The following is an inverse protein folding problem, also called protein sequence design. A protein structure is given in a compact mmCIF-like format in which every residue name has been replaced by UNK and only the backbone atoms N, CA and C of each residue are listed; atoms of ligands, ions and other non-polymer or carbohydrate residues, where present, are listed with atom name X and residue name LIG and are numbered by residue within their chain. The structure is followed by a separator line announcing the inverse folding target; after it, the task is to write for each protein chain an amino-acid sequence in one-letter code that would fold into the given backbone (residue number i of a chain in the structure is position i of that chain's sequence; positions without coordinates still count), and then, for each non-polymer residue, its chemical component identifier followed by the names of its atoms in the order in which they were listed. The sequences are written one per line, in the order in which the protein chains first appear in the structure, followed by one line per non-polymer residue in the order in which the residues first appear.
data_IF_507533175861
#
_entry.id   IF_507533175861
#
_cell.length_a   1.000
_cell.length_b   1.000
_cell.length_c   1.000
_cell.angle_alpha   90.00
_cell.angle_beta   90.00
_cell.angle_gamma   90.00
#
_symmetry.space_group_name_H-M   'P 1'
#
loop_
_entity.id
_entity.type
_entity.pdbx_description
1 polymer ?
#
# COMPACT_ATOMS: atom_id res chain seq x y z
N UNK A 1 -22.76 -34.38 4.52
CA UNK A 1 -20.93 -33.67 5.10
C UNK A 1 -20.19 -33.81 5.60
N UNK A 2 -18.96 -33.85 6.07
CA UNK A 2 -18.14 -33.36 7.04
C UNK A 2 -17.29 -33.05 6.92
N UNK A 3 -17.36 -31.53 7.86
CA UNK A 3 -16.21 -30.59 7.52
C UNK A 3 -15.07 -31.25 8.36
N UNK A 4 -13.86 -30.25 7.65
CA UNK A 4 -12.17 -31.16 8.28
C UNK A 4 -11.70 -29.75 7.77
N UNK A 5 -11.14 -29.36 9.03
CA UNK A 5 -10.11 -27.81 8.98
C UNK A 5 -9.09 -28.71 8.19
N UNK A 6 -8.21 -27.88 7.04
CA UNK A 6 -6.60 -28.39 6.45
C UNK A 6 -5.95 -27.56 7.61
N UNK A 7 -4.45 -27.13 7.82
CA UNK A 7 -3.96 -26.06 7.93
C UNK A 7 -4.01 -25.37 9.39
N UNK A 8 -4.62 -25.80 10.27
CA UNK A 8 -4.97 -24.93 11.35
C UNK A 8 -4.37 -23.64 11.87
N UNK A 9 -3.01 -23.79 12.01
CA UNK A 9 -1.97 -22.82 11.84
C UNK A 9 -1.23 -22.29 11.25
N UNK A 10 -2.32 -22.00 10.06
CA UNK A 10 -2.35 -20.88 9.16
C UNK A 10 -2.78 -19.69 9.19
N UNK A 11 -2.21 -18.85 9.43
CA UNK A 11 -2.84 -17.26 9.75
C UNK A 11 -3.03 -16.54 8.89
N UNK A 12 -1.97 -16.53 7.70
CA UNK A 12 -2.45 -16.00 6.01
C UNK A 12 -3.94 -16.04 5.30
N UNK A 13 -4.17 -14.93 4.68
CA UNK A 13 -5.38 -14.75 4.02
C UNK A 13 -5.23 -15.51 2.61
N UNK A 14 -5.61 -16.64 2.01
CA UNK A 14 -5.65 -16.64 0.68
C UNK A 14 -6.40 -16.37 -0.08
N UNK A 15 -5.85 -15.39 -1.25
CA UNK A 15 -7.12 -14.69 -2.23
C UNK A 15 -7.02 -15.44 -3.32
N UNK A 16 -6.41 -16.74 -3.49
CA UNK A 16 -7.24 -17.72 -4.72
C UNK A 16 -6.63 -19.00 -4.06
N UNK A 17 -7.33 -20.38 -4.76
CA UNK A 17 -7.16 -21.48 -4.08
C UNK A 17 -7.13 -22.53 -5.11
N UNK A 18 -6.30 -23.30 -5.99
CA UNK A 18 -6.63 -24.09 -7.00
C UNK A 18 -6.44 -25.79 -6.84
N UNK A 19 -6.93 -26.34 -7.08
CA UNK A 19 -6.50 -27.78 -6.81
C UNK A 19 -5.74 -28.19 -7.70
N UNK A 20 -4.96 -29.49 -7.15
CA UNK A 20 -3.92 -30.27 -8.26
C UNK A 20 -4.86 -31.33 -8.28
N UNK A 21 -4.66 -31.80 -9.42
CA UNK A 21 -4.69 -32.40 -10.35
C UNK A 21 -5.63 -34.08 -9.89
N UNK A 22 -4.89 -34.71 -8.72
CA UNK A 22 -5.21 -35.46 -7.94
C UNK A 22 -6.23 -35.19 -6.97
N UNK A 23 -6.06 -34.55 -6.57
CA UNK A 23 -7.06 -34.13 -5.27
C UNK A 23 -6.43 -33.46 -3.94
N UNK A 24 -5.15 -34.39 -4.29
CA UNK A 24 -3.87 -33.85 -2.75
C UNK A 24 -4.13 -32.53 -2.29
N UNK A 25 -3.28 -31.99 -2.97
CA UNK A 25 -3.11 -30.15 -3.41
C UNK A 25 -3.73 -29.42 -3.58
N UNK A 26 -3.77 -28.30 -2.49
CA UNK A 26 -4.12 -27.22 -3.06
C UNK A 26 -2.93 -26.13 -3.47
N UNK A 27 -3.03 -25.45 -4.20
CA UNK A 27 -2.46 -24.00 -4.77
C UNK A 27 -2.81 -22.73 -4.11
N UNK A 28 -2.29 -22.40 -2.90
CA UNK A 28 -3.27 -20.81 -2.62
C UNK A 28 -1.59 -19.53 -2.56
N UNK A 29 -2.50 -19.19 -3.21
CA UNK A 29 -2.22 -17.30 -3.53
C UNK A 29 -2.23 -16.95 -2.66
N UNK A 30 -1.37 -15.59 -1.47
CA UNK A 30 -1.45 -14.94 -0.28
C UNK A 30 -0.68 -14.08 -0.24
N UNK A 31 -0.99 -13.14 0.89
CA UNK A 31 0.00 -12.06 0.89
C UNK A 31 1.24 -12.50 2.11
N UNK A 32 2.35 -12.58 2.02
CA UNK A 32 3.31 -12.96 3.18
C UNK A 32 4.87 -12.71 3.32
N UNK A 33 4.53 -11.80 4.26
CA UNK A 33 4.96 -9.92 3.92
C UNK A 33 4.50 -9.27 2.92
N UNK A 34 6.01 -8.55 2.33
CA UNK A 34 6.09 -7.73 1.76
C UNK A 34 5.88 -8.72 0.00
N UNK A 35 6.21 -10.18 0.00
CA UNK A 35 5.32 -10.66 -1.11
C UNK A 35 4.07 -11.40 -1.34
N UNK A 36 3.54 -11.50 -2.25
CA UNK A 36 2.70 -12.38 -2.90
C UNK A 36 2.51 -13.73 -3.58
N UNK A 37 3.53 -15.15 -2.70
CA UNK A 37 3.82 -16.29 -3.09
C UNK A 37 2.64 -17.34 -3.52
N UNK A 38 2.78 -18.58 -4.00
CA UNK A 38 2.39 -19.47 -4.03
C UNK A 38 2.66 -20.53 -2.93
N UNK A 39 1.72 -20.96 -2.49
CA UNK A 39 2.00 -21.99 -1.40
C UNK A 39 1.29 -23.42 -2.13
N UNK A 40 2.09 -24.76 -1.82
CA UNK A 40 1.02 -25.80 -1.80
C UNK A 40 1.00 -26.26 -0.40
N UNK A 41 -0.37 -26.78 -0.48
CA UNK A 41 -1.08 -26.97 1.17
C UNK A 41 -1.52 -28.58 0.78
N UNK A 42 -0.72 -29.59 1.54
CA UNK A 42 -1.55 -31.18 1.25
C UNK A 42 -2.54 -31.19 2.30
N UNK A 43 -3.60 -31.64 1.12
CA UNK A 43 -5.19 -32.34 2.05
C UNK A 43 -4.28 -33.04 2.77
N UNK A 44 -4.52 -34.56 2.66
CA UNK A 44 -4.37 -35.09 3.80
C UNK A 44 -3.55 -34.62 5.06
N UNK A 45 -2.57 -34.23 5.19
CA UNK A 45 -1.97 -33.90 6.54
C UNK A 45 -1.66 -32.34 7.15
N UNK A 46 -2.36 -31.35 5.76
CA UNK A 46 -2.20 -29.76 5.75
C UNK A 46 -0.62 -29.38 5.83
N UNK A 47 0.42 -30.06 5.64
CA UNK A 47 1.49 -29.63 5.05
C UNK A 47 1.60 -28.24 4.23
N UNK A 48 2.73 -27.49 4.39
CA UNK A 48 2.72 -26.03 3.52
C UNK A 48 3.73 -26.62 3.07
N UNK A 49 3.98 -25.64 1.68
CA UNK A 49 5.34 -25.41 1.07
C UNK A 49 5.37 -24.04 0.20
N UNK A 50 6.07 -22.93 0.03
CA UNK A 50 6.46 -22.19 -0.71
C UNK A 50 6.95 -22.44 -1.66
N UNK A 51 5.99 -22.28 -2.89
CA UNK A 51 7.00 -23.20 -4.60
C UNK A 51 7.40 -21.49 -5.19
N UNK A 52 7.06 -20.11 -4.80
CA UNK A 52 7.84 -19.23 -5.45
C UNK A 52 8.37 -18.63 -4.47
N UNK A 53 9.63 -18.17 -5.10
CA UNK A 53 10.80 -16.90 -4.23
C UNK A 53 10.19 -15.52 -4.36
N UNK A 54 10.72 -14.83 -4.05
CA UNK A 54 10.20 -13.06 -4.31
C UNK A 54 9.99 -12.70 -4.94
N UNK A 55 8.78 -11.47 -4.74
CA UNK A 55 8.08 -11.11 -5.51
C UNK A 55 6.52 -11.76 -5.48
N UNK A 56 5.56 -11.09 -6.53
CA UNK A 56 4.25 -10.70 -6.15
C UNK A 56 3.69 -11.73 -7.48
N UNK A 57 2.64 -12.75 -7.31
CA UNK A 57 1.74 -13.55 -8.37
C UNK A 57 0.24 -12.86 -8.55
N UNK A 58 0.03 -11.85 -9.40
CA UNK A 58 -1.06 -11.48 -9.42
C UNK A 58 -2.16 -11.97 -10.33
N UNK A 59 -1.85 -13.10 -10.72
CA UNK A 59 -2.70 -14.15 -11.43
C UNK A 59 -2.15 -15.61 -11.30
N UNK A 60 -2.86 -16.35 -11.06
CA UNK A 60 -3.31 -17.99 -11.45
C UNK A 60 -3.76 -18.83 -12.03
N UNK A 61 -3.86 -19.65 -12.85
CA UNK A 61 -4.47 -20.32 -13.83
C UNK A 61 -3.73 -21.74 -13.82
N UNK A 62 -5.19 -22.58 -14.31
CA UNK A 62 -4.27 -23.90 -15.07
C UNK A 62 -4.20 -23.92 -16.53
N UNK A 63 -3.46 -24.93 -16.86
CA UNK A 63 -3.13 -24.84 -18.41
C UNK A 63 -2.44 -26.68 -18.42
N UNK A 64 -3.87 -27.25 -18.41
CA UNK A 64 -3.21 -28.83 -18.90
C UNK A 64 -2.75 -29.36 -17.40
N UNK A 65 -1.37 -29.76 -17.28
CA UNK A 65 -0.80 -30.29 -16.24
C UNK A 65 0.31 -29.24 -15.67
N UNK A 66 0.00 -27.87 -15.92
CA UNK A 66 0.66 -27.03 -15.37
C UNK A 66 -0.17 -25.98 -14.78
N UNK A 67 0.25 -24.85 -13.82
CA UNK A 67 0.07 -23.72 -13.84
C UNK A 67 0.74 -22.25 -14.49
N UNK A 68 0.24 -21.52 -15.01
CA UNK A 68 0.37 -20.39 -15.72
C UNK A 68 0.27 -19.39 -14.26
N UNK A 69 1.42 -18.43 -13.84
CA UNK A 69 1.66 -17.38 -13.11
C UNK A 69 2.18 -15.98 -13.77
N UNK A 70 0.95 -15.24 -13.04
CA UNK A 70 1.59 -13.94 -14.20
C UNK A 70 2.69 -13.00 -12.47
N UNK A 71 3.87 -12.96 -12.55
CA UNK A 71 4.45 -12.78 -11.76
C UNK A 71 5.52 -11.81 -12.00
N UNK A 72 5.74 -10.15 -11.03
CA UNK A 72 6.26 -9.40 -11.39
C UNK A 72 7.08 -9.55 -9.78
N UNK A 73 8.09 -8.57 -9.88
CA UNK A 73 9.03 -8.11 -8.81
C UNK A 73 9.24 -6.52 -8.84
N UNK A 74 10.00 -5.90 -7.96
CA UNK A 74 10.26 -4.37 -7.84
C UNK A 74 11.32 -3.92 -8.92
N UNK A 75 12.12 -4.77 -9.61
CA UNK A 75 12.85 -4.67 -10.42
C UNK A 75 12.51 -5.45 -11.87
N UNK A 76 11.29 -6.21 -11.71
CA UNK A 76 10.96 -7.08 -13.33
C UNK A 76 9.56 -6.70 -13.35
N UNK A 77 8.77 -6.17 -14.60
CA UNK A 77 7.75 -6.32 -15.23
C UNK A 77 6.91 -7.53 -14.90
N UNK A 78 5.69 -7.91 -15.45
CA UNK A 78 4.81 -8.70 -15.05
C UNK A 78 5.05 -9.52 -16.59
N UNK A 79 5.20 -10.69 -16.18
CA UNK A 79 5.81 -12.26 -16.96
C UNK A 79 5.09 -13.00 -16.97
N UNK A 80 5.13 -14.29 -17.65
CA UNK A 80 4.40 -15.36 -17.58
C UNK A 80 5.84 -16.40 -17.38
N UNK A 81 4.92 -17.32 -16.00
CA UNK A 81 5.87 -18.24 -15.59
C UNK A 81 4.84 -19.58 -15.74
N UNK A 82 5.62 -20.69 -15.56
CA UNK A 82 4.73 -21.92 -15.51
C UNK A 82 5.71 -22.86 -14.52
N UNK A 83 4.47 -23.56 -13.61
CA UNK A 83 4.95 -24.47 -12.47
C UNK A 83 4.31 -25.73 -12.86
N UNK A 84 4.38 -27.06 -12.59
CA UNK A 84 4.16 -28.15 -12.64
C UNK A 84 3.22 -28.32 -11.78
N UNK A 85 2.31 -28.75 -11.77
CA UNK A 85 1.04 -29.30 -11.17
C UNK A 85 1.85 -30.12 -10.15
N UNK A 86 2.84 -31.05 -10.25
CA UNK A 86 3.06 -32.39 -9.68
C UNK A 86 4.17 -31.32 -8.62
N UNK A 87 4.50 -29.99 -9.14
CA UNK A 87 5.35 -29.16 -7.70
C UNK A 87 6.50 -28.55 -8.38
N UNK A 88 7.39 -28.11 -7.56
CA UNK A 88 8.64 -27.88 -7.99
C UNK A 88 8.91 -26.15 -8.60
N UNK A 89 10.24 -25.54 -8.93
CA UNK A 89 10.23 -24.16 -8.88
C UNK A 89 9.41 -23.76 -10.23
N UNK A 90 8.73 -22.33 -10.41
CA UNK A 90 8.14 -21.34 -11.40
C UNK A 90 9.50 -21.59 -12.28
N UNK A 91 9.01 -21.50 -13.72
CA UNK A 91 10.40 -20.93 -15.17
C UNK A 91 9.42 -20.53 -15.70
N UNK A 92 10.14 -18.76 -16.13
CA UNK A 92 9.69 -18.15 -17.01
C UNK A 92 9.68 -18.44 -18.24
N UNK A 93 8.65 -18.45 -19.09
CA UNK A 93 7.96 -18.34 -20.40
C UNK A 93 8.13 -17.27 -21.12
N UNK A 94 8.03 -15.85 -20.75
CA UNK A 94 8.23 -14.66 -21.61
C UNK A 94 9.09 -13.59 -21.09
N UNK A 95 9.52 -12.88 -21.65
CA UNK A 95 10.15 -11.63 -21.40
C UNK A 95 9.61 -10.16 -22.66
N UNK A 96 8.55 -10.24 -22.08
CA UNK A 96 7.46 -9.61 -22.80
C UNK A 96 8.04 -7.87 -22.78
N UNK A 97 8.86 -7.78 -22.19
CA UNK A 97 9.41 -6.09 -21.76
C UNK A 97 10.92 -5.71 -21.46
N UNK A 98 11.58 -7.33 -22.02
CA UNK A 98 13.16 -6.70 -21.27
C UNK A 98 13.88 -5.66 -22.24
N UNK A 99 13.82 -5.73 -23.40
CA UNK A 99 14.14 -4.84 -24.74
C UNK A 99 13.47 -2.96 -24.29
N UNK A 100 12.26 -2.76 -23.74
CA UNK A 100 11.99 -1.77 -22.97
C UNK A 100 12.37 -1.23 -22.07
N UNK A 101 13.08 -2.26 -21.12
CA UNK A 101 14.04 -1.93 -19.74
C UNK A 101 15.45 -1.98 -20.02
N UNK A 102 15.89 -2.44 -20.77
CA UNK A 102 17.59 -2.86 -21.14
C UNK A 102 18.33 -1.15 -20.38
N UNK A 103 17.15 -0.04 -20.37
CA UNK A 103 17.98 0.63 -20.44
C UNK A 103 17.37 1.87 -19.29
N UNK A 104 16.65 1.45 -18.53
CA UNK A 104 15.41 1.95 -17.76
C UNK A 104 16.55 1.39 -16.50
N UNK A 105 17.07 1.74 -15.00
CA UNK A 105 17.14 1.21 -13.98
C UNK A 105 15.81 1.15 -13.11
N UNK A 106 15.82 -0.23 -12.80
CA UNK A 106 14.98 -0.92 -11.65
C UNK A 106 15.90 -0.85 -10.59
N UNK A 107 15.64 -0.20 -9.20
CA UNK A 107 16.34 -0.26 -7.89
C UNK A 107 15.45 -1.60 -7.59
N UNK A 108 16.17 -2.40 -7.22
CA UNK A 108 16.09 -3.56 -5.83
C UNK A 108 15.11 -3.04 -4.54
N UNK A 109 14.42 -3.60 -4.09
CA UNK A 109 13.72 -3.67 -2.78
C UNK A 109 14.53 -4.25 -1.70
N UNK A 110 15.17 -2.98 -0.62
CA UNK A 110 15.69 -3.24 0.36
C UNK A 110 14.92 -3.60 1.37
N UNK A 111 14.66 -4.67 1.79
CA UNK A 111 13.68 -4.97 3.17
C UNK A 111 14.41 -4.56 4.44
N UNK A 112 13.97 -3.70 5.37
CA UNK A 112 13.94 -3.78 6.71
C UNK A 112 13.17 -3.92 7.66
N UNK A 113 13.00 -4.34 8.78
CA UNK A 113 12.25 -4.52 10.45
C UNK A 113 12.49 -3.61 11.27
N UNK A 114 11.42 -3.01 11.60
CA UNK A 114 11.18 -2.47 13.09
C UNK A 114 10.26 -2.77 13.96
N UNK A 115 10.63 -2.71 15.16
CA UNK A 115 9.57 -2.34 16.40
C UNK A 115 8.01 -1.46 16.15
N UNK A 116 7.14 -1.93 15.72
CA UNK A 116 5.82 -1.05 15.79
C UNK A 116 5.33 -0.79 16.86
N UNK A 117 3.96 -0.58 16.51
CA UNK A 117 3.40 -0.20 17.60
C UNK A 117 3.04 -1.39 18.50
N UNK A 118 2.25 -1.52 19.42
CA UNK A 118 2.78 -2.67 20.44
C UNK A 118 3.57 -3.50 20.48
N UNK A 119 4.67 -2.94 20.08
CA UNK A 119 6.13 -4.05 19.70
C UNK A 119 5.69 -4.85 19.00
N UNK A 120 5.16 -4.87 17.81
CA UNK A 120 4.81 -5.99 16.84
C UNK A 120 6.05 -5.42 15.84
N UNK A 121 6.36 -6.63 15.35
CA UNK A 121 7.85 -6.39 13.87
C UNK A 121 6.96 -5.82 12.55
N UNK A 122 7.30 -4.72 12.31
CA UNK A 122 6.85 -3.89 11.31
C UNK A 122 8.06 -4.08 9.86
N UNK A 123 7.08 -3.73 8.76
CA UNK A 123 8.26 -4.16 7.67
C UNK A 123 8.14 -2.89 6.93
N UNK A 124 9.30 -2.69 6.48
CA UNK A 124 9.24 -1.77 5.08
C UNK A 124 10.15 -2.11 4.41
N UNK A 125 10.59 -1.33 3.10
CA UNK A 125 11.83 -1.37 2.30
C UNK A 125 11.88 -0.50 1.52
N UNK A 126 12.68 -0.18 0.84
CA UNK A 126 13.55 1.20 0.45
C UNK A 126 13.89 0.84 -0.79
N UNK A 127 13.78 1.99 -1.87
CA UNK A 127 14.66 1.83 -3.35
C UNK A 127 15.62 2.85 -3.75
N UNK A 128 16.95 2.44 -3.51
CA UNK A 128 17.64 3.49 -3.61
C UNK A 128 17.58 4.31 -5.45
N UNK A 129 18.18 5.40 -5.21
CA UNK A 129 18.02 6.39 -6.33
C UNK A 129 19.20 5.76 -7.63
N UNK A 130 19.01 6.11 -8.58
CA UNK A 130 20.02 6.02 -9.72
C UNK A 130 21.30 6.76 -8.88
N UNK A 131 22.85 5.76 -9.32
CA UNK A 131 23.73 6.20 -9.28
C UNK A 131 23.96 6.51 -7.40
N UNK A 132 23.54 5.58 -6.85
CA UNK A 132 23.83 5.62 -5.54
C UNK A 132 24.67 5.74 -5.29
N UNK A 133 25.01 6.61 -3.73
CA UNK A 133 26.76 6.99 -3.87
C UNK A 133 25.94 6.84 -2.15
N UNK A 134 26.63 5.49 -1.26
CA UNK A 134 26.43 6.10 0.43
C UNK A 134 27.43 7.29 0.84
N UNK A 135 28.27 7.84 0.69
CA UNK A 135 28.54 8.93 1.12
C UNK A 135 27.86 10.23 0.50
N UNK A 136 26.86 10.66 0.13
CA UNK A 136 25.67 11.27 -0.06
C UNK A 136 24.21 11.46 0.93
N UNK A 137 23.51 12.44 0.86
CA UNK A 137 22.62 12.34 1.46
C UNK A 137 21.27 12.63 0.50
N UNK A 138 20.28 12.08 0.37
CA UNK A 138 19.08 11.94 -0.39
C UNK A 138 17.94 11.83 0.46
N UNK A 139 17.27 12.92 -0.85
CA UNK A 139 15.51 13.01 0.06
C UNK A 139 14.79 12.03 0.14
N UNK A 140 13.55 11.89 0.96
CA UNK A 140 13.03 10.91 1.31
C UNK A 140 11.78 11.44 0.45
N UNK A 141 11.11 9.91 -0.33
CA UNK A 141 9.97 10.08 -1.01
C UNK A 141 9.34 8.78 0.20
N UNK A 142 8.53 9.23 0.88
CA UNK A 142 7.56 8.08 2.01
C UNK A 142 5.99 7.85 1.74
N UNK A 143 6.33 6.84 0.92
CA UNK A 143 4.74 6.10 0.40
C UNK A 143 3.70 5.30 0.77
N UNK A 144 2.78 6.26 1.69
CA UNK A 144 1.87 5.25 2.41
C UNK A 144 0.55 4.60 1.49
N UNK A 145 0.29 3.47 1.75
CA UNK A 145 -0.29 2.63 0.51
C UNK A 145 -1.67 3.14 1.35
N UNK A 146 -2.94 2.73 0.37
CA UNK A 146 -4.24 3.10 0.31
C UNK A 146 -4.87 1.75 1.11
N UNK A 147 -6.36 0.99 1.64
CA UNK A 147 -6.82 0.52 2.18
C UNK A 147 -7.45 1.03 3.47
N UNK A 148 -7.63 1.03 4.31
CA UNK A 148 -6.40 0.34 5.20
C UNK A 148 -5.82 -0.86 5.27
N UNK A 149 -7.08 -2.22 4.67
CA UNK A 149 -6.78 -3.31 5.19
C UNK A 149 -6.25 -3.98 3.32
N UNK A 150 -5.16 -3.16 3.03
CA UNK A 150 -4.17 -3.43 2.47
C UNK A 150 -2.91 -3.28 2.03
N UNK A 151 -1.85 -3.69 1.53
CA UNK A 151 -0.13 -3.81 1.77
C UNK A 151 0.01 -3.69 0.37
N UNK A 152 1.53 -2.89 0.36
CA UNK A 152 2.65 -2.35 -0.85
C UNK A 152 2.98 -3.67 -0.72
N UNK A 153 3.36 -4.57 -2.16
CA UNK A 153 4.15 -5.93 -2.18
C UNK A 153 5.09 -5.79 -3.30
N UNK A 154 6.50 -6.23 -3.36
CA UNK A 154 7.41 -6.33 -4.12
C UNK A 154 6.99 -6.73 -5.44
N UNK A 155 6.05 -6.57 -5.50
CA UNK A 155 5.03 -6.23 -7.17
C UNK A 155 5.59 -5.23 -7.77
N UNK A 156 5.40 -5.50 -9.13
CA UNK A 156 5.78 -4.09 -10.11
C UNK A 156 4.62 -3.36 -10.22
N UNK A 157 4.54 -2.39 -9.53
CA UNK A 157 3.81 -0.74 -9.69
C UNK A 157 3.82 -0.66 -11.18
N UNK A 158 2.53 -0.16 -11.70
CA UNK A 158 2.10 0.16 -12.65
C UNK A 158 1.28 1.62 -12.68
N UNK A 159 1.58 2.33 -11.76
CA UNK A 159 0.80 3.33 -11.04
C UNK A 159 1.79 4.21 -10.40
N UNK A 160 1.33 5.65 -10.09
CA UNK A 160 1.80 6.75 -9.29
C UNK A 160 2.24 6.04 -7.77
N UNK A 161 2.31 4.73 -7.81
CA UNK A 161 3.30 4.62 -6.23
C UNK A 161 3.97 3.42 -6.52
N UNK A 162 4.38 3.32 -8.31
CA UNK A 162 5.65 2.94 -8.24
C UNK A 162 6.80 3.66 -7.44
N UNK A 163 7.73 2.82 -6.80
CA UNK A 163 8.74 3.41 -5.72
C UNK A 163 10.14 4.17 -6.98
N UNK A 164 10.11 3.07 -8.01
CA UNK A 164 11.15 3.20 -8.80
C UNK A 164 11.29 4.74 -9.47
N UNK A 165 9.91 5.54 -9.81
CA UNK A 165 9.33 6.56 -10.36
C UNK A 165 10.32 7.86 -9.50
N UNK A 166 10.42 7.59 -8.16
CA UNK A 166 10.84 8.65 -7.56
C UNK A 166 11.92 8.34 -7.12
N UNK A 167 12.71 6.93 -7.17
CA UNK A 167 13.61 6.79 -6.85
C UNK A 167 14.49 7.20 -8.73
N UNK A 168 13.98 7.49 -9.13
CA UNK A 168 14.93 7.96 -11.00
C UNK A 168 14.64 9.36 -10.89
N UNK A 169 14.02 9.88 -9.49
CA UNK A 169 13.75 11.89 -9.93
C UNK A 169 14.99 11.93 -8.73
N UNK A 170 15.59 11.15 -8.20
CA UNK A 170 16.83 11.07 -7.20
C UNK A 170 16.46 11.39 -5.53
N UNK A 171 15.13 10.55 -5.14
CA UNK A 171 14.62 9.93 -3.87
C UNK A 171 15.17 9.21 -3.36
N UNK A 172 15.48 8.85 -1.96
CA UNK A 172 15.22 7.45 -1.63
C UNK A 172 13.88 7.16 -1.55
N UNK A 173 13.56 6.11 -1.60
CA UNK A 173 11.69 5.45 -1.39
C UNK A 173 11.42 4.84 -0.31
N UNK A 174 10.76 5.25 0.11
CA UNK A 174 10.20 3.84 1.03
C UNK A 174 8.80 3.61 1.21
N UNK A 175 8.83 2.45 1.77
CA UNK A 175 6.86 1.86 1.76
C UNK A 175 7.30 0.70 3.09
N UNK A 176 6.19 1.33 3.45
CA UNK A 176 5.92 0.36 5.27
C UNK A 176 4.42 -0.07 5.54
N UNK A 177 4.43 -1.37 5.48
CA UNK A 177 3.48 -2.42 5.39
C UNK A 177 2.85 -1.98 7.27
N UNK A 178 2.08 -1.14 7.64
CA UNK A 178 1.89 -1.13 8.92
C UNK A 178 0.53 -1.65 9.25
N UNK A 179 0.42 -1.81 10.31
CA UNK A 179 -0.58 -2.46 11.91
C UNK A 179 -2.28 -2.12 10.26
N UNK A 180 -2.36 -3.52 10.31
CA UNK A 180 -3.77 -3.24 9.17
C UNK A 180 -3.91 -4.00 7.97
N UNK A 181 -2.12 -4.04 7.24
CA UNK A 181 -1.69 -4.68 6.54
C UNK A 181 -1.97 -6.34 6.84
N UNK A 182 -2.69 -6.96 5.39
CA UNK A 182 -2.47 -8.18 5.52
C UNK A 182 -0.92 -8.95 4.77
N UNK A 183 -1.09 -10.44 5.10
CA UNK A 183 0.47 -10.83 5.06
C UNK A 183 1.26 -10.85 6.44
N UNK A 184 0.70 -10.63 7.46
CA UNK A 184 1.22 -10.04 9.31
C UNK A 184 0.32 -10.97 10.27
N UNK A 185 -0.40 -11.87 9.87
CA UNK A 185 -1.52 -12.50 10.18
C UNK A 185 -2.73 -11.78 10.92
N UNK A 186 -3.71 -12.83 10.68
CA UNK A 186 -4.92 -12.07 10.91
C UNK A 186 -5.33 -11.18 12.03
N UNK A 187 -4.50 -11.42 13.42
CA UNK A 187 -4.62 -10.63 14.47
C UNK A 187 -3.66 -9.08 14.05
N UNK A 188 -2.21 -8.76 12.89
CA UNK A 188 -2.45 -7.42 12.30
C UNK A 188 -3.14 -6.91 11.55
N UNK A 189 -3.72 -7.70 11.05
CA UNK A 189 -4.33 -6.49 10.36
C UNK A 189 -6.11 -6.53 10.87
N UNK A 190 -6.41 -7.01 12.08
CA UNK A 190 -8.33 -6.31 12.43
C UNK A 190 -7.55 -5.60 13.38
N UNK A 191 -6.12 -5.49 13.72
CA UNK A 191 -5.66 -4.70 14.89
C UNK A 191 -5.56 -2.86 14.59
N UNK A 192 -6.54 -2.84 13.56
CA UNK A 192 -6.60 -1.04 13.31
C UNK A 192 -8.57 -0.92 13.74
N UNK A 193 -8.80 -1.91 14.10
CA UNK A 193 -10.73 -1.63 14.53
C UNK A 193 -10.38 -0.71 15.83
N UNK A 194 -11.22 0.31 14.85
CA UNK A 194 -11.09 1.77 16.07
C UNK A 194 -9.87 2.45 16.56
N UNK A 195 -9.09 1.80 15.53
CA UNK A 195 -7.37 2.73 15.23
C UNK A 195 -7.06 3.34 14.29
N UNK A 196 -7.65 3.22 13.17
CA UNK A 196 -7.57 4.53 11.50
C UNK A 196 -6.26 5.49 12.06
N UNK A 197 -6.53 6.15 12.66
CA UNK A 197 -5.41 7.19 13.66
C UNK A 197 -4.40 6.90 14.11
N UNK A 198 -4.59 5.32 14.91
CA UNK A 198 -3.68 5.35 16.07
C UNK A 198 -2.46 4.36 15.37
N UNK A 199 -2.29 3.20 15.76
CA UNK A 199 -1.47 1.84 15.21
C UNK A 199 -0.88 2.13 14.04
N UNK A 200 -1.19 2.66 12.80
CA UNK A 200 -0.89 2.93 11.29
C UNK A 200 -0.10 4.05 11.58
N UNK A 201 -0.60 5.02 12.42
CA UNK A 201 0.50 6.19 12.29
C UNK A 201 1.21 6.19 13.00
N UNK A 202 1.39 5.63 14.72
CA UNK A 202 2.85 5.41 15.18
C UNK A 202 3.96 4.21 14.71
N UNK A 203 2.98 3.37 13.80
CA UNK A 203 4.03 2.61 13.25
C UNK A 203 4.80 3.29 12.11
N UNK A 204 3.87 4.44 11.17
CA UNK A 204 4.89 5.37 9.94
C UNK A 204 5.67 6.24 10.52
N UNK A 205 5.27 6.69 11.82
CA UNK A 205 6.18 7.53 12.60
C UNK A 205 8.07 6.72 12.65
N UNK A 206 7.56 5.69 13.75
CA UNK A 206 8.58 4.75 13.68
C UNK A 206 9.50 3.91 12.58
N UNK A 207 8.63 3.87 11.65
CA UNK A 207 9.35 3.86 10.39
C UNK A 207 10.55 5.18 9.74
N UNK A 208 9.50 6.06 9.78
CA UNK A 208 10.19 7.32 9.26
C UNK A 208 11.81 7.57 10.39
N UNK A 209 11.15 6.97 11.51
CA UNK A 209 12.55 7.36 12.37
C UNK A 209 13.74 6.03 11.93
N UNK A 210 13.45 5.14 11.86
CA UNK A 210 13.97 4.43 11.38
C UNK A 210 15.07 4.82 10.00
N UNK A 211 14.54 5.14 9.14
CA UNK A 211 14.99 5.45 7.55
C UNK A 211 15.83 7.25 8.07
N UNK A 212 15.42 7.34 8.90
CA UNK A 212 16.03 8.74 9.12
C UNK A 212 17.45 9.08 9.81
N UNK A 213 17.82 7.53 10.63
CA UNK A 213 18.48 6.80 11.08
C UNK A 213 19.51 6.56 9.72
N UNK A 214 19.54 6.56 8.80
CA UNK A 214 20.53 5.86 7.75
C UNK A 214 21.22 6.97 7.07
N UNK A 215 22.66 6.88 6.90
CA UNK A 215 23.49 7.70 7.50
C UNK A 215 23.31 8.57 5.64
N UNK A 216 22.93 7.97 4.45
CA UNK A 216 22.50 8.43 3.18
C UNK A 216 20.98 9.12 3.07
N UNK A 217 20.26 9.06 4.38
CA UNK A 217 18.42 9.99 4.18
C UNK A 217 18.86 11.14 5.07
N UNK A 218 18.67 12.19 3.87
CA UNK A 218 18.16 13.55 4.92
C UNK A 218 17.04 13.32 4.96
N UNK A 219 16.54 13.69 5.93
CA UNK A 219 15.20 13.78 6.62
C UNK A 219 14.74 14.85 6.65
N UNK A 220 15.21 16.24 6.57
CA UNK A 220 14.83 17.63 6.40
C UNK A 220 14.20 17.28 5.05
N UNK A 221 14.40 16.98 4.35
CA UNK A 221 14.13 16.67 2.77
C UNK A 221 12.79 15.69 2.74
N UNK A 222 12.43 15.19 3.56
CA UNK A 222 11.37 13.63 3.59
C UNK A 222 9.97 14.85 3.27
N UNK A 223 9.25 14.37 2.00
CA UNK A 223 8.27 14.33 1.28
C UNK A 223 7.22 13.07 1.66
N UNK A 224 6.23 13.00 2.24
CA UNK A 224 4.92 11.97 1.53
C UNK A 224 3.49 12.36 1.08
N UNK A 225 3.59 10.58 0.31
CA UNK A 225 2.64 11.20 -0.43
C UNK A 225 1.54 9.46 -0.58
N UNK A 226 0.24 9.52 -0.67
CA UNK A 226 -0.49 8.39 -0.49
C UNK A 226 -1.97 8.79 -0.63
N UNK A 227 -2.52 7.41 -1.33
CA UNK A 227 -3.95 7.67 -1.78
C UNK A 227 -4.97 7.06 -1.20
N UNK A 228 -6.47 7.32 -0.74
CA UNK A 228 -7.57 6.70 -0.34
C UNK A 228 -7.16 7.06 1.34
N UNK A 229 -7.32 5.88 1.98
CA UNK A 229 -5.99 6.07 3.10
C UNK A 229 -5.09 6.11 3.86
N UNK A 230 -4.30 6.38 2.83
CA UNK A 230 -3.37 7.22 2.01
C UNK A 230 -3.07 8.55 2.42
N UNK A 231 -4.56 8.58 1.44
CA UNK A 231 -4.20 10.27 1.90
C UNK A 231 -5.24 10.92 3.07
N UNK A 232 -5.85 10.28 3.45
CA UNK A 232 -5.87 10.06 5.26
C UNK A 232 -4.85 10.21 5.76
N UNK A 233 -4.12 9.63 5.69
CA UNK A 233 -2.72 9.79 6.91
C UNK A 233 -2.05 10.92 6.20
N UNK A 234 -1.93 11.60 4.97
CA UNK A 234 -1.33 13.10 4.39
C UNK A 234 -2.30 13.99 5.32
N UNK A 235 -3.40 13.95 5.31
CA UNK A 235 -4.25 15.08 5.99
C UNK A 235 -3.65 14.87 7.41
N UNK A 236 -3.58 13.54 8.47
CA UNK A 236 -3.86 13.28 9.39
C UNK A 236 -2.00 13.19 9.79
N UNK A 237 -0.85 13.13 8.88
CA UNK A 237 0.02 13.84 9.43
C UNK A 237 0.34 15.34 9.03
N UNK A 238 -0.82 15.86 8.69
CA UNK A 238 -0.77 17.63 8.58
C UNK A 238 -1.38 17.75 10.02
N UNK A 239 -2.09 17.09 10.52
CA UNK A 239 -2.79 16.99 11.71
C UNK A 239 -1.84 16.94 13.05
N UNK A 240 -0.76 16.30 12.68
CA UNK A 240 0.05 15.37 13.93
C UNK A 240 1.22 15.72 14.05
N UNK A 241 1.95 16.10 12.64
CA UNK A 241 2.99 16.22 12.81
C UNK A 241 3.58 17.31 11.72
N UNK A 242 4.93 17.45 12.08
CA UNK A 242 5.61 18.40 11.23
C UNK A 242 7.12 18.46 10.24
N UNK A 243 7.24 16.94 10.47
CA UNK A 243 8.08 16.17 9.84
C UNK A 243 8.40 15.99 8.41
N UNK A 244 7.54 16.12 7.78
CA UNK A 244 7.48 16.23 6.36
C UNK A 244 7.54 17.38 5.53
N UNK A 245 8.46 17.76 4.21
CA UNK A 245 8.61 19.44 3.89
C UNK A 245 7.68 19.42 3.13
N UNK A 246 6.76 18.77 2.33
CA UNK A 246 5.26 18.20 1.58
C UNK A 246 5.01 17.54 1.41
N UNK A 247 3.33 17.27 1.17
CA UNK A 247 2.66 16.44 1.42
C UNK A 247 2.08 16.26 -0.32
N UNK A 248 1.73 15.15 -0.54
CA UNK A 248 0.99 14.68 -1.73
C UNK A 248 0.21 13.76 -1.54
N UNK A 249 -1.52 14.33 -1.01
CA UNK A 249 -3.14 13.79 -0.68
C UNK A 249 -3.68 13.31 -2.22
N UNK A 250 -3.67 12.52 -2.51
CA UNK A 250 -5.01 11.79 -3.66
C UNK A 250 -5.71 11.16 -3.26
N UNK A 251 -7.02 11.22 -3.17
CA UNK A 251 -8.13 11.22 -2.69
C UNK A 251 -8.29 10.90 -1.15
N UNK A 252 -7.88 11.75 -0.60
CA UNK A 252 -7.70 11.30 0.80
C UNK A 252 -9.14 12.18 1.80
N UNK A 253 -9.45 11.41 2.43
CA UNK A 253 -10.46 11.97 3.63
C UNK A 253 -9.95 13.08 4.80
N UNK A 254 -10.59 13.66 4.60
CA UNK A 254 -10.45 14.66 5.63
C UNK A 254 -11.83 14.92 6.84
N UNK A 255 -12.70 14.77 6.13
CA UNK A 255 -13.86 14.38 7.54
C UNK A 255 -14.35 13.24 7.33
N UNK A 256 -13.98 12.05 8.24
CA UNK A 256 -14.28 10.75 8.88
C UNK A 256 -15.88 10.69 8.85
N UNK A 257 -16.64 11.28 9.42
CA UNK A 257 -17.81 11.42 9.78
C UNK A 257 -18.90 12.09 8.20
N UNK A 258 -18.28 12.56 7.50
CA UNK A 258 -18.80 13.04 6.47
C UNK A 258 -18.88 12.18 5.48
N UNK A 259 -17.40 11.37 4.95
CA UNK A 259 -17.02 10.43 4.60
C UNK A 259 -18.20 9.46 4.42
N UNK A 260 -18.54 8.81 5.94
CA UNK A 260 -19.48 7.71 5.84
C UNK A 260 -21.23 8.06 4.87
N UNK A 261 -21.24 9.50 5.03
CA UNK A 261 -22.06 9.71 4.01
C UNK A 261 -22.41 10.12 2.80
N UNK A 262 -21.01 10.30 2.39
CA UNK A 262 -20.83 10.71 1.12
C UNK A 262 -20.08 9.12 0.17
N UNK A 263 -19.51 7.94 0.94
CA UNK A 263 -19.02 7.00 0.21
C UNK A 263 -19.91 6.02 -0.43
N UNK A 264 -19.62 5.60 -1.62
CA UNK A 264 -20.44 4.27 -2.10
C UNK A 264 -20.04 2.92 -0.90
N UNK A 265 -18.59 2.93 -0.56
CA UNK A 265 -18.34 2.00 0.56
C UNK A 265 -18.50 1.86 1.96
N UNK A 266 -19.46 1.35 2.56
CA UNK A 266 -20.13 1.59 4.00
C UNK A 266 -19.60 0.63 4.66
N UNK A 267 -18.63 -0.53 4.38
CA UNK A 267 -18.16 -1.29 4.82
C UNK A 267 -17.49 -1.26 6.05
N UNK A 268 -16.07 -0.22 5.21
CA UNK A 268 -15.32 -0.40 6.16
C UNK A 268 -15.92 1.21 7.05
N UNK A 269 -15.98 1.96 7.27
CA UNK A 269 -16.50 3.15 7.78
C UNK A 269 -17.38 2.54 9.37
N UNK A 270 -18.31 1.50 8.66
CA UNK A 270 -19.10 0.72 9.67
C UNK A 270 -18.26 -0.08 10.59
N UNK A 271 -17.47 -1.20 10.14
CA UNK A 271 -16.54 -2.35 10.92
C UNK A 271 -15.46 -1.14 11.24
N UNK A 272 -14.84 -0.65 10.58
CA UNK A 272 -13.25 -0.24 11.53
C UNK A 272 -13.61 0.73 12.34
N UNK A 273 -14.85 1.98 12.28
CA UNK A 273 -15.13 2.86 12.95
C UNK A 273 -16.36 2.13 14.29
N UNK A 274 -16.60 0.86 14.51
CA UNK A 274 -17.38 -0.22 14.98
C UNK A 274 -18.99 1.18 14.94
N UNK A 275 -19.26 1.52 14.41
CA UNK A 275 -20.47 1.90 14.18
C UNK A 275 -20.94 2.91 13.46
N UNK A 276 -22.26 3.59 12.93
CA UNK A 276 -22.85 4.59 12.13
C UNK A 276 -22.14 5.88 12.93
N UNK A 277 -21.90 6.88 11.98
CA UNK A 277 -21.46 8.07 12.57
C UNK A 277 -22.63 9.09 13.40
N UNK A 278 -23.59 8.69 13.71
CA UNK A 278 -25.22 9.41 14.28
C UNK A 278 -25.63 8.59 15.58
N UNK A 279 -24.62 7.31 15.89
CA UNK A 279 -24.74 6.57 17.05
C UNK A 279 -23.60 7.28 18.15
N UNK A 280 -24.55 7.49 19.36
CA UNK A 280 -23.11 7.97 20.31
C UNK A 280 -21.48 7.61 20.79
N UNK A 281 -21.89 6.13 20.38
CA UNK A 281 -21.23 5.19 21.03
C UNK A 281 -19.87 5.22 19.78
N UNK A 282 -19.84 4.67 18.82
CA UNK A 282 -19.25 5.09 17.48
C UNK A 282 -18.95 6.29 17.07
N UNK A 283 -19.75 7.20 17.40
CA UNK A 283 -19.26 8.96 17.29
C UNK A 283 -18.31 9.40 17.46
N UNK A 284 -17.79 8.58 18.90
CA UNK A 284 -16.72 8.63 19.04
C UNK A 284 -15.62 8.10 18.28
N UNK A 285 -15.61 7.56 18.02
CA UNK A 285 -14.28 6.54 16.92
C UNK A 285 -14.31 7.58 15.80
N UNK A 286 -15.22 7.90 15.07
CA UNK A 286 -15.23 8.90 14.12
C UNK A 286 -14.30 10.22 14.38
N UNK A 287 -15.30 10.62 15.47
CA UNK A 287 -14.18 11.68 15.84
C UNK A 287 -12.69 12.02 16.70
N UNK A 288 -12.37 10.94 17.15
CA UNK A 288 -10.80 10.58 17.53
C UNK A 288 -10.21 10.81 16.66
N UNK A 289 -9.98 10.48 15.42
CA UNK A 289 -9.20 10.29 14.14
C UNK A 289 -9.83 11.04 13.09
N UNK A 290 -10.28 12.07 13.51
CA UNK A 290 -10.86 13.39 12.38
C UNK A 290 -9.76 14.17 11.97
N UNK A 291 -9.15 14.02 10.79
CA UNK A 291 -7.81 15.30 10.82
C UNK A 291 -8.82 16.96 10.27
N UNK A 292 -9.98 17.12 9.97
CA UNK A 292 -10.93 18.12 10.07
C UNK A 292 -10.93 18.81 11.71
N UNK A 293 -10.83 18.16 12.43
CA UNK A 293 -10.74 18.35 14.04
C UNK A 293 -9.58 19.33 14.34
N UNK A 294 -8.43 18.99 13.78
CA UNK A 294 -6.73 19.17 13.68
C UNK A 294 -6.68 20.22 13.04
N UNK A 295 -7.79 20.91 12.13
CA UNK A 295 -7.51 22.13 11.14
C UNK A 295 -6.59 23.07 11.19
N UNK A 296 -6.79 23.44 12.73
CA UNK A 296 -5.86 24.65 13.11
C UNK A 296 -4.36 24.36 13.47
N UNK A 297 -4.03 22.94 12.85
CA UNK A 297 -2.60 22.64 13.06
C UNK A 297 -2.50 22.38 11.48
N UNK A 298 -2.56 22.75 10.45
CA UNK A 298 -2.65 22.18 9.22
C UNK A 298 -1.10 23.50 8.47
N UNK A 299 -0.32 23.25 8.31
CA UNK A 299 1.01 24.34 8.23
C UNK A 299 1.63 23.48 6.96
N UNK A 300 1.73 22.34 6.63
CA UNK A 300 2.45 21.43 5.54
C UNK A 300 2.40 21.79 4.10
N UNK A 301 2.89 22.35 2.89
CA UNK A 301 2.53 22.51 1.53
C UNK A 301 2.23 21.13 1.13
N UNK A 302 1.07 21.20 0.51
CA UNK A 302 0.01 19.95 0.32
C UNK A 302 0.10 20.30 -1.14
N UNK A 303 -0.03 19.17 -2.22
CA UNK A 303 -0.21 18.78 -3.74
C UNK A 303 -1.84 17.61 -3.52
N UNK A 304 -3.14 18.45 -3.86
CA UNK A 304 -4.34 17.47 -4.05
C UNK A 304 -4.56 17.38 -4.93
N UNK A 305 -4.69 15.37 -5.69
CA UNK A 305 -4.92 15.09 -6.65
C UNK A 305 -6.40 14.29 -6.27
N UNK A 306 -7.05 14.67 -7.02
CA UNK A 306 -9.11 14.01 -7.41
C UNK A 306 -9.27 14.25 -8.71
N UNK A 307 -9.86 12.82 -8.36
CA UNK A 307 -10.72 12.21 -9.81
C UNK A 307 -12.22 12.23 -9.59
N UNK A 308 -12.98 13.46 -10.85
CA UNK A 308 -13.89 13.96 -10.99
C UNK A 308 -14.90 12.73 -10.57
N UNK A 309 -15.06 11.27 -10.89
CA UNK A 309 -15.99 10.21 -10.82
C UNK A 309 -15.54 9.67 -9.96
N UNK A 310 -14.59 10.21 -8.65
CA UNK A 310 -14.30 9.70 -7.28
C UNK A 310 -15.86 9.52 -6.49
N UNK A 311 -16.81 8.41 -6.26
CA UNK A 311 -18.00 7.77 -5.68
C UNK A 311 -17.30 7.03 -4.00
N UNK A 312 -16.02 6.39 -3.94
CA UNK A 312 -15.82 6.34 -2.85
C UNK A 312 -14.94 7.43 -1.90
N UNK A 313 -14.19 7.72 -2.20
CA UNK A 313 -13.93 9.53 -1.92
C UNK A 313 -14.37 10.79 -2.37
N UNK A 314 -15.33 10.89 -2.21
CA UNK A 314 -15.63 12.34 -2.98
C UNK A 314 -15.24 13.57 -2.95
N UNK A 315 -15.17 14.41 -4.15
CA UNK A 315 -14.09 15.26 -3.76
C UNK A 315 -14.11 16.75 -3.08
N UNK A 316 -15.12 16.58 -2.30
CA UNK A 316 -15.48 17.77 -0.70
C UNK A 316 -14.02 17.29 -0.06
N UNK A 317 -13.64 16.01 0.05
CA UNK A 317 -12.58 15.01 0.95
C UNK A 317 -11.10 15.90 0.27
N UNK A 318 -11.46 16.73 -0.67
CA UNK A 318 -9.53 17.24 -0.97
C UNK A 318 -10.09 18.60 -1.30
N UNK A 319 -11.55 19.30 -1.52
CA UNK A 319 -11.83 20.58 -1.48
C UNK A 319 -11.24 21.49 -0.11
N UNK A 320 -12.01 20.57 1.13
CA UNK A 320 -12.32 21.40 2.36
C UNK A 320 -10.72 21.10 2.66
N UNK A 321 -9.42 20.82 2.84
CA UNK A 321 -8.53 20.57 3.16
C UNK A 321 -7.40 21.32 2.23
N UNK A 322 -7.81 21.67 1.14
CA UNK A 322 -7.48 22.29 -0.21
C UNK A 322 -7.56 23.92 0.30
N UNK A 323 -8.80 24.06 0.69
CA UNK A 323 -9.31 25.71 1.03
C UNK A 323 -8.96 25.91 2.53
N UNK A 324 -8.97 25.15 3.24
CA UNK A 324 -8.59 25.59 4.77
C UNK A 324 -6.79 26.19 4.44
N UNK A 325 -5.78 25.11 3.76
CA UNK A 325 -4.19 25.61 3.78
C UNK A 325 -4.30 26.69 2.55
N UNK A 326 -5.83 27.07 1.49
CA UNK A 326 -5.10 28.27 0.82
C UNK A 326 -5.76 29.35 1.59
N UNK A 327 -6.76 29.37 2.49
CA UNK A 327 -6.98 30.43 3.68
C UNK A 327 -6.30 30.62 4.49
N UNK A 328 -4.93 29.89 5.01
CA UNK A 328 -4.40 29.93 5.68
C UNK A 328 -2.85 30.48 5.26
N UNK A 329 -2.82 30.79 3.98
CA UNK A 329 -1.59 31.26 3.27
C UNK A 329 -0.56 29.97 3.17
N UNK A 330 -1.07 29.08 3.64
CA UNK A 330 -0.15 27.64 3.12
C UNK A 330 0.21 27.51 1.86
N UNK A 331 1.09 26.94 1.23
CA UNK A 331 1.23 26.71 -0.33
C UNK A 331 0.21 25.03 -0.38
N UNK A 332 -0.52 25.89 -1.23
CA UNK A 332 -1.36 24.06 -1.69
C UNK A 332 -1.92 24.49 -2.68
N UNK A 333 -2.21 23.39 -4.17
CA UNK A 333 -2.25 23.07 -5.45
C UNK A 333 -2.73 21.85 -5.34
N UNK A 334 -4.03 22.10 -6.02
CA UNK A 334 -5.22 20.99 -6.54
C UNK A 334 -5.01 20.74 -8.09
N UNK A 335 -4.75 19.14 -8.45
CA UNK A 335 -4.86 18.90 -9.88
C UNK A 335 -6.47 18.20 -9.77
N UNK A 336 -6.81 18.12 -10.27
CA UNK A 336 -8.12 18.06 -10.45
C UNK A 336 -8.22 17.10 -12.23
N UNK A 337 -8.67 15.78 -12.16
CA UNK A 337 -9.34 15.03 -13.19
C UNK A 337 -10.37 14.61 -13.18
N UNK A 338 -10.93 15.45 -14.28
CA UNK A 338 -12.92 15.31 -14.25
C UNK A 338 -13.16 13.84 -14.58
N UNK A 339 -12.30 13.03 -15.53
CA UNK A 339 -12.80 12.28 -16.04
C UNK A 339 -12.32 11.02 -15.71
N UNK A 340 -11.57 10.95 -14.49
CA UNK A 340 -10.84 9.50 -13.57
C UNK A 340 -11.84 9.84 -12.50
N UNK A 341 -11.42 8.30 -12.03
CA UNK A 341 -12.53 7.66 -10.96
C UNK A 341 -11.60 7.79 -9.38
N UNK A 342 -11.51 6.99 -8.52
CA UNK A 342 -10.89 6.91 -7.71
C UNK A 342 -9.09 6.32 -7.67
N UNK A 343 -9.08 6.36 -9.16
CA UNK A 343 -7.57 6.19 -9.51
C UNK A 343 -7.47 7.01 -10.58
N UNK A 344 -6.02 7.28 -11.01
CA UNK A 344 -5.68 8.00 -12.33
C UNK A 344 -5.08 7.16 -13.05
N UNK A 345 -6.32 6.35 -14.07
CA UNK A 345 -5.99 5.53 -15.07
C UNK A 345 -5.19 5.84 -16.42
N UNK A 346 -5.89 6.93 -17.04
CA UNK A 346 -5.85 7.40 -18.49
C UNK A 346 -4.04 7.71 -18.48
N UNK A 347 -3.45 7.34 -19.21
CA UNK A 347 -2.57 7.26 -19.12
C UNK A 347 -1.75 9.10 -19.42
N UNK A 348 -2.25 9.61 -20.40
CA UNK A 348 -2.20 11.53 -19.98
C UNK A 348 -2.33 11.24 -19.06
N UNK A 349 -3.70 11.29 -17.88
CA UNK A 349 -3.29 12.22 -16.80
C UNK A 349 -2.02 11.64 -15.51
N UNK A 350 -2.10 10.16 -15.99
CA UNK A 350 -0.78 9.51 -15.41
C UNK A 350 0.52 10.16 -15.24
N UNK A 351 0.64 10.89 -16.57
CA UNK A 351 2.23 11.78 -17.04
C UNK A 351 1.86 12.81 -16.04
N UNK A 352 0.57 13.67 -16.62
CA UNK A 352 0.61 14.80 -16.30
C UNK A 352 0.73 14.85 -14.60
N UNK A 353 0.00 14.38 -13.43
CA UNK A 353 0.54 13.40 -12.08
C UNK A 353 1.93 14.21 -12.03
N UNK A 354 2.80 13.03 -12.69
CA UNK A 354 3.96 13.25 -11.94
C UNK A 354 4.98 14.45 -12.62
N UNK A 355 4.56 15.27 -13.10
CA UNK A 355 4.72 16.33 -14.00
C UNK A 355 4.09 17.48 -12.88
N UNK A 356 3.12 17.32 -12.00
CA UNK A 356 2.58 18.43 -11.03
C UNK A 356 3.33 18.86 -10.04
#
# INVERSE_FOLDING_TARGET
NQTRAISRDWTLSPTALLWSADGEQLFAVTNDAGDIPVYTVSVPDGKRERVTGHGSVSGLRRAGDNLLLLRSDQDQCNDIYELALSGGKPRQLTDVNGDKLENIYLGPAEDFWFEGARSDRVQGWLVKPVGFDPAKKYPLAYIVHGGPQQANSHGFGYSQWNPNMYASAGFVTAQINFHGSPGYGQNFTDSIWKQWGGYPFEDLMKGLDHLASLSFVDSSRAVALGASYGGFMMNWFNAQTKRFRALVNHDGLFSTPTFWYSTEELWFPEHDFGGVPYDAASRQTYERFNPERHAANFTTPTLFVHGGNDFRVPIEQSLAPFTLLRRRGVPAKLVYFPNENHWTQHIGNSVKWFTE
#
